data_IF_543196767591
#
_entry.id   IF_543196767591
#
_cell.length_a   1.000
_cell.length_b   1.000
_cell.length_c   1.000
_cell.angle_alpha   90.00
_cell.angle_beta   90.00
_cell.angle_gamma   90.00
#
_symmetry.space_group_name_H-M   'P 1'
#
loop_
_entity.id
_entity.type
_entity.pdbx_description
1 polymer ?
#
# COMPACT_ATOMS: atom_id res chain seq x y z
N UNK A 1 4.92 -5.36 -34.71
CA UNK A 1 4.74 -6.82 -33.90
C UNK A 1 4.59 -6.00 -32.69
N UNK A 2 3.08 -6.72 -31.99
CA UNK A 2 1.89 -6.03 -31.11
C UNK A 2 2.45 -6.23 -29.85
N UNK A 3 3.69 -5.41 -29.11
CA UNK A 3 3.77 -5.75 -27.63
C UNK A 3 3.15 -5.48 -26.81
N UNK A 4 1.64 -5.16 -26.77
CA UNK A 4 0.85 -5.44 -25.54
C UNK A 4 0.69 -6.46 -24.52
N UNK A 5 1.98 -7.09 -24.27
CA UNK A 5 2.07 -8.06 -23.04
C UNK A 5 2.72 -7.85 -21.67
N UNK A 6 3.10 -6.32 -21.57
CA UNK A 6 3.71 -6.87 -20.22
C UNK A 6 3.75 -5.14 -19.70
N UNK A 7 2.58 -4.42 -20.00
CA UNK A 7 2.30 -2.88 -19.32
C UNK A 7 1.61 -3.18 -17.83
N UNK A 8 1.63 -4.00 -17.21
CA UNK A 8 1.53 -4.12 -15.64
C UNK A 8 2.83 -2.95 -15.21
N UNK A 9 1.49 -1.68 -14.74
CA UNK A 9 2.46 -0.30 -14.68
C UNK A 9 2.87 0.04 -13.20
N UNK A 10 4.20 0.59 -13.27
CA UNK A 10 4.35 0.64 -12.21
C UNK A 10 4.01 0.82 -11.14
N UNK A 11 2.79 1.44 -11.29
CA UNK A 11 1.51 1.30 -10.22
C UNK A 11 0.87 0.08 -10.03
N UNK A 12 0.52 -0.72 -11.01
CA UNK A 12 -0.03 -2.15 -10.85
C UNK A 12 1.17 -3.21 -9.74
N UNK A 13 2.33 -2.81 -9.88
CA UNK A 13 3.23 -3.69 -9.27
C UNK A 13 3.20 -2.98 -7.56
N UNK A 14 3.34 -1.67 -7.75
CA UNK A 14 3.51 -1.32 -6.40
C UNK A 14 2.31 -1.53 -5.42
N UNK A 15 0.64 -1.48 -6.44
CA UNK A 15 -0.20 -1.79 -5.19
C UNK A 15 -0.23 -2.85 -4.91
N UNK A 16 -0.09 -4.25 -5.95
CA UNK A 16 0.44 -5.67 -5.16
C UNK A 16 0.90 -5.76 -4.20
N UNK A 17 2.61 -5.07 -4.49
CA UNK A 17 4.02 -5.18 -3.35
C UNK A 17 3.19 -4.01 -1.88
N UNK A 18 2.33 -2.79 -2.26
CA UNK A 18 1.72 -2.52 -0.87
C UNK A 18 0.70 -3.55 0.05
N UNK A 19 -0.43 -4.24 -1.33
CA UNK A 19 -1.23 -5.39 -0.54
C UNK A 19 -0.68 -6.41 0.39
N UNK A 20 0.77 -6.98 -0.37
CA UNK A 20 1.67 -7.87 0.53
C UNK A 20 2.00 -7.57 1.55
N UNK A 21 2.78 -5.82 1.49
CA UNK A 21 2.80 -5.49 2.94
C UNK A 21 2.29 -5.34 4.14
N UNK A 22 0.96 -5.11 3.77
CA UNK A 22 0.08 -4.55 4.62
C UNK A 22 -0.85 -5.69 4.57
N UNK A 23 -0.77 -7.15 4.29
CA UNK A 23 -1.41 -8.31 4.68
C UNK A 23 -3.23 -7.87 3.90
N UNK A 24 -3.21 -6.90 3.21
CA UNK A 24 -4.38 -6.51 2.60
C UNK A 24 -4.56 -7.14 1.06
N UNK A 25 -6.21 -6.50 0.65
CA UNK A 25 -5.83 -7.45 -0.65
C UNK A 25 -5.46 -5.44 -1.72
N UNK A 26 -5.34 -5.99 -3.11
CA UNK A 26 -5.35 -4.72 -3.71
C UNK A 26 -6.27 -3.77 -3.68
N UNK A 27 -7.68 -4.39 -3.67
CA UNK A 27 -8.86 -3.44 -3.69
C UNK A 27 -9.21 -3.03 -2.02
N UNK A 28 -8.68 -3.69 -1.07
CA UNK A 28 -8.87 -3.03 0.26
C UNK A 28 -7.79 -1.56 0.28
N UNK A 29 -6.53 -2.03 -0.09
CA UNK A 29 -5.69 -0.92 -0.41
C UNK A 29 -6.24 0.35 -1.00
N UNK A 30 -6.64 -0.14 -2.25
CA UNK A 30 -7.27 0.88 -3.06
C UNK A 30 -8.69 1.46 -2.71
N UNK A 31 -9.63 0.85 -2.07
CA UNK A 31 -10.68 1.28 -0.75
C UNK A 31 -10.43 2.37 0.81
N UNK A 32 -8.75 1.98 0.87
CA UNK A 32 -8.90 2.60 2.39
C UNK A 32 -7.70 3.33 2.62
N UNK A 33 -6.43 3.51 1.51
CA UNK A 33 -5.65 4.31 1.58
C UNK A 33 -5.97 5.07 1.06
N UNK A 34 -5.82 6.38 1.47
CA UNK A 34 -5.43 7.73 0.51
C UNK A 34 -4.58 8.29 0.15
N UNK A 35 -3.41 8.16 0.55
CA UNK A 35 -2.04 8.33 -0.30
C UNK A 35 -0.76 7.58 0.34
N UNK A 36 -0.13 7.54 -0.66
CA UNK A 36 1.46 6.93 -0.51
C UNK A 36 2.27 7.80 -0.94
N UNK A 37 3.04 8.26 0.24
CA UNK A 37 4.70 9.07 -0.19
C UNK A 37 5.66 8.06 0.24
N UNK A 38 6.45 8.75 -0.50
CA UNK A 38 7.75 7.86 -0.29
C UNK A 38 8.43 8.86 1.06
N UNK A 39 8.43 7.35 1.95
CA UNK A 39 9.57 8.32 3.44
C UNK A 39 10.65 8.74 2.89
N UNK A 40 10.86 10.25 3.43
CA UNK A 40 11.85 10.78 2.71
C UNK A 40 13.33 10.84 2.44
N UNK A 41 13.47 9.59 3.17
CA UNK A 41 14.72 8.93 3.51
C UNK A 41 14.88 8.01 2.69
N UNK A 42 14.45 7.61 1.33
CA UNK A 42 14.18 6.82 0.13
C UNK A 42 14.39 5.29 0.50
N UNK A 43 14.49 4.99 1.77
CA UNK A 43 14.13 3.61 2.12
C UNK A 43 12.94 3.09 2.39
N UNK A 44 11.62 3.71 2.06
CA UNK A 44 9.91 2.86 1.77
C UNK A 44 9.17 4.35 1.71
N UNK A 45 8.02 3.58 2.14
CA UNK A 45 6.66 4.22 1.41
C UNK A 45 6.00 4.27 2.77
N UNK A 46 5.53 5.47 3.14
CA UNK A 46 4.63 5.93 4.39
C UNK A 46 3.05 6.25 3.53
N UNK A 47 2.18 4.67 4.24
CA UNK A 47 0.74 4.86 3.42
C UNK A 47 -0.17 5.11 4.68
N UNK A 48 -0.85 6.46 3.89
CA UNK A 48 -2.07 6.92 4.94
C UNK A 48 -3.78 6.30 4.65
N UNK A 49 -4.00 5.97 5.55
CA UNK A 49 -5.24 5.36 5.13
C UNK A 49 -6.35 6.48 5.77
N UNK A 50 -7.56 6.16 5.35
CA UNK A 50 -8.70 6.98 5.37
C UNK A 50 -9.39 6.95 6.77
N UNK A 51 -9.96 8.10 7.54
CA UNK A 51 -10.55 8.13 8.83
C UNK A 51 -11.81 7.13 8.87
N UNK A 52 -11.91 6.38 7.88
CA UNK A 52 -13.24 5.73 7.54
C UNK A 52 -13.13 4.60 7.46
N UNK A 53 -11.98 3.90 7.59
CA UNK A 53 -10.96 2.64 7.46
C UNK A 53 -11.46 1.84 8.76
N UNK A 54 -12.10 0.87 8.76
CA UNK A 54 -12.34 -0.37 10.23
C UNK A 54 -11.12 -0.28 10.69
N UNK A 55 -11.85 -0.49 12.07
CA UNK A 55 -10.36 -1.18 12.79
C UNK A 55 -10.28 -3.05 13.00
N UNK A 56 -11.37 -3.43 11.82
CA UNK A 56 -10.62 -4.74 11.62
C UNK A 56 -9.58 -5.03 10.68
N UNK A 57 -9.92 -3.62 10.11
CA UNK A 57 -8.62 -3.76 8.49
C UNK A 57 -7.35 -3.35 9.04
N UNK A 58 -7.62 -2.02 10.25
CA UNK A 58 -6.31 -1.55 10.82
C UNK A 58 -5.43 -2.64 11.55
N UNK A 59 -6.36 -3.66 12.45
CA UNK A 59 -6.07 -4.66 13.05
C UNK A 59 -5.16 -5.61 12.84
N UNK A 60 -5.93 -6.06 10.86
CA UNK A 60 -5.09 -7.02 10.27
C UNK A 60 -3.40 -6.15 9.52
N UNK A 61 -3.36 -5.02 9.59
CA UNK A 61 -2.10 -4.43 9.05
C UNK A 61 -0.90 -4.54 10.05
N UNK A 62 -0.03 -5.34 10.30
CA UNK A 62 1.05 -5.74 11.05
C UNK A 62 1.94 -4.44 10.95
N UNK A 63 2.41 -3.80 12.44
CA UNK A 63 3.23 -2.90 12.58
C UNK A 63 2.03 -1.29 12.98
N UNK A 64 0.79 -1.48 12.36
CA UNK A 64 0.04 -0.43 12.22
C UNK A 64 -0.67 0.27 13.67
N UNK A 65 -0.39 -1.19 14.21
CA UNK A 65 -1.30 -0.91 15.77
C UNK A 65 -2.39 -0.41 15.85
N UNK A 66 -2.96 0.74 16.08
CA UNK A 66 -3.83 2.22 16.09
C UNK A 66 -3.51 2.94 15.28
N UNK A 67 -2.61 3.13 14.78
CA UNK A 67 -2.55 4.58 13.98
C UNK A 67 -3.08 4.47 12.23
N UNK A 68 -3.04 5.77 11.47
CA UNK A 68 -4.02 5.50 10.37
C UNK A 68 -2.31 5.55 9.54
N UNK A 69 -1.37 5.94 9.89
CA UNK A 69 -0.14 5.86 8.57
C UNK A 69 1.13 4.75 8.96
N UNK A 70 1.01 4.15 8.23
CA UNK A 70 2.51 3.19 8.55
C UNK A 70 3.54 3.30 7.52
N UNK A 71 4.68 3.47 7.50
CA UNK A 71 5.68 2.75 6.85
C UNK A 71 5.88 1.43 6.91
N UNK A 72 5.54 0.97 5.02
CA UNK A 72 5.72 -0.40 4.46
C UNK A 72 7.08 -0.54 4.71
N UNK A 73 7.99 0.12 4.94
CA UNK A 73 9.49 -0.20 4.27
C UNK A 73 9.52 -0.10 2.65
N UNK A 74 10.19 -0.65 2.03
CA UNK A 74 10.68 -0.72 0.59
C UNK A 74 10.23 -1.63 -0.05
N UNK A 75 9.86 -1.13 -1.18
CA UNK A 75 8.61 -2.32 -1.48
C UNK A 75 9.26 -2.20 -3.35
N UNK A 76 10.85 -2.64 -3.25
CA UNK A 76 11.59 -3.56 -4.25
C UNK A 76 10.45 -5.02 -4.74
#
# INVERSE_FOLDING_TARGET
>A
MNDYAQDETLEERRQRRMAQALSLNPDEVARWVLTVEEDGSGMGYVVEFSAATPVAVLARVPGLGGDRSINIGPID
#
